data_IF_397665743483
#
_entry.id   IF_397665743483
#
_cell.length_a   1.000
_cell.length_b   1.000
_cell.length_c   1.000
_cell.angle_alpha   90.00
_cell.angle_beta   90.00
_cell.angle_gamma   90.00
#
_symmetry.space_group_name_H-M   'P 1'
#
loop_
_entity.id
_entity.type
_entity.pdbx_description
1 polymer ?
#
# COMPACT_ATOMS: atom_id res chain seq x y z
N UNK A 1 2.46 -2.74 25.01
CA UNK A 1 3.01 -2.02 24.22
C UNK A 1 2.32 -1.08 23.44
N UNK A 2 2.43 0.25 23.03
CA UNK A 2 1.36 1.45 22.68
C UNK A 2 1.91 1.33 21.01
N UNK A 3 1.53 1.58 19.81
CA UNK A 3 2.02 2.28 19.36
C UNK A 3 2.35 1.40 18.10
N UNK A 4 2.12 -0.20 18.10
CA UNK A 4 2.02 -1.14 16.92
C UNK A 4 1.82 -0.86 15.62
N UNK A 5 0.60 -0.07 15.50
CA UNK A 5 0.40 -0.10 14.51
C UNK A 5 0.67 0.81 13.77
N UNK A 6 0.84 2.44 14.08
CA UNK A 6 1.76 3.62 14.13
C UNK A 6 2.72 3.77 13.55
N UNK A 7 3.69 2.31 14.56
CA UNK A 7 4.72 2.07 14.14
C UNK A 7 5.31 1.47 12.60
N UNK A 8 4.91 0.47 12.34
CA UNK A 8 4.36 -0.12 11.27
C UNK A 8 4.00 0.76 9.94
N UNK A 9 2.85 1.68 10.26
CA UNK A 9 2.43 2.48 9.29
C UNK A 9 3.65 3.08 9.21
N UNK A 10 4.09 3.75 9.40
CA UNK A 10 5.14 4.80 9.74
C UNK A 10 6.20 4.14 8.76
N UNK A 11 7.35 2.91 9.03
CA UNK A 11 7.39 2.23 8.44
C UNK A 11 7.58 1.30 7.01
N UNK A 12 6.44 1.35 6.10
CA UNK A 12 5.76 0.82 5.26
C UNK A 12 5.82 2.13 4.72
N UNK A 13 5.31 3.37 5.01
CA UNK A 13 5.75 4.72 4.63
C UNK A 13 6.88 4.89 3.64
N UNK A 14 7.95 4.61 4.89
CA UNK A 14 9.34 4.89 4.44
C UNK A 14 9.75 4.35 3.58
N UNK A 15 9.34 3.38 3.74
CA UNK A 15 10.08 1.88 2.01
C UNK A 15 9.29 2.46 1.00
N UNK A 16 8.29 3.02 0.89
CA UNK A 16 7.31 3.24 -0.28
C UNK A 16 7.74 4.96 -0.57
N UNK A 17 8.45 5.25 -0.03
CA UNK A 17 8.71 6.79 -0.17
C UNK A 17 10.13 6.86 -0.09
N UNK A 18 11.14 6.23 -0.25
CA UNK A 18 12.60 5.56 -0.48
C UNK A 18 12.80 6.05 -1.74
N UNK A 19 13.67 6.37 -2.18
CA UNK A 19 14.81 6.84 -3.31
C UNK A 19 14.23 5.50 -4.41
N UNK A 20 14.57 4.42 -4.01
CA UNK A 20 14.24 3.12 -4.49
C UNK A 20 12.95 2.31 -4.34
N UNK A 21 12.10 3.32 -3.74
CA UNK A 21 10.44 3.15 -3.49
C UNK A 21 9.45 2.73 -4.38
N UNK A 22 8.67 3.23 -3.95
CA UNK A 22 7.30 3.01 -5.32
C UNK A 22 7.10 3.61 -6.52
N UNK A 23 7.82 4.93 -6.47
CA UNK A 23 8.15 6.10 -7.84
C UNK A 23 9.14 5.36 -8.53
N UNK A 24 10.24 4.93 -7.78
CA UNK A 24 11.51 4.14 -8.99
C UNK A 24 10.51 2.84 -9.39
N UNK A 25 10.01 2.36 -8.56
CA UNK A 25 9.57 0.78 -9.07
C UNK A 25 8.78 1.38 -10.27
N UNK A 26 7.72 2.14 -9.86
CA UNK A 26 6.45 2.89 -11.00
C UNK A 26 7.06 2.98 -12.88
N UNK A 27 8.49 4.01 -12.21
CA UNK A 27 9.86 4.56 -13.28
C UNK A 27 10.06 3.46 -14.34
N UNK A 28 10.50 2.14 -13.42
CA UNK A 28 11.65 0.77 -14.33
C UNK A 28 10.10 0.62 -15.10
N UNK A 29 8.79 0.13 -14.56
CA UNK A 29 7.35 -0.26 -15.12
C UNK A 29 7.00 0.31 -16.50
N UNK A 30 7.13 1.56 -16.29
CA UNK A 30 6.78 2.61 -17.18
C UNK A 30 7.71 2.47 -18.34
N UNK A 31 8.45 2.53 -18.36
CA UNK A 31 10.05 1.99 -19.04
C UNK A 31 10.24 1.10 -20.05
N UNK A 32 9.46 -0.18 -19.24
CA UNK A 32 9.72 -1.59 -20.08
C UNK A 32 8.78 -1.27 -20.24
N UNK A 33 7.28 -1.48 -20.22
CA UNK A 33 5.93 -1.69 -20.85
C UNK A 33 5.82 -0.32 -21.79
N UNK A 34 7.14 0.72 -21.93
CA UNK A 34 6.56 1.83 -22.64
C UNK A 34 4.95 2.38 -22.51
N UNK A 35 4.76 3.22 -21.33
CA UNK A 35 3.45 3.61 -21.36
C UNK A 35 3.75 4.37 -20.30
N UNK A 36 2.84 5.75 -20.37
CA UNK A 36 2.58 6.86 -19.11
C UNK A 36 1.85 6.13 -18.16
N UNK A 37 2.83 6.23 -16.94
CA UNK A 37 2.52 5.49 -15.57
C UNK A 37 2.83 7.01 -14.66
N UNK A 38 1.86 7.71 -14.14
CA UNK A 38 2.21 9.30 -13.46
C UNK A 38 2.53 8.59 -11.72
N UNK A 39 3.93 8.86 -11.73
CA UNK A 39 4.27 9.01 -10.21
C UNK A 39 3.25 9.29 -9.51
N UNK A 40 3.31 8.67 -7.99
CA UNK A 40 2.65 8.67 -6.65
C UNK A 40 3.32 10.07 -6.00
N UNK A 41 2.78 11.35 -6.30
CA UNK A 41 3.16 12.73 -5.20
C UNK A 41 2.68 12.17 -3.64
N UNK A 42 3.96 13.08 -3.10
CA UNK A 42 3.96 12.79 -1.42
C UNK A 42 2.37 13.25 -0.89
N UNK A 43 1.17 14.11 -1.65
CA UNK A 43 -0.01 14.02 -1.22
C UNK A 43 -1.24 13.02 -1.31
N UNK A 44 -0.27 12.24 -2.48
CA UNK A 44 -1.13 11.01 -2.90
C UNK A 44 -0.96 9.90 -2.42
N UNK A 45 0.11 9.73 -1.05
CA UNK A 45 0.19 8.26 -0.46
C UNK A 45 0.32 8.97 0.69
N UNK A 46 -0.80 8.29 1.75
CA UNK A 46 -1.43 8.69 2.91
C UNK A 46 -1.23 7.57 3.39
N UNK A 47 -1.06 7.71 5.02
CA UNK A 47 -1.46 7.00 6.24
C UNK A 47 -3.00 7.05 6.50
N UNK A 48 -4.21 6.03 5.93
CA UNK A 48 -5.30 6.81 6.44
C UNK A 48 -6.03 5.46 5.62
N UNK A 49 -7.00 5.12 6.40
CA UNK A 49 -8.11 3.70 5.96
C UNK A 49 -9.66 4.55 5.95
N UNK A 50 -9.34 5.21 4.54
CA UNK A 50 -11.03 5.90 3.62
C UNK A 50 -11.78 5.18 3.05
N UNK A 51 -13.12 5.26 3.11
CA UNK A 51 -13.94 4.27 2.19
C UNK A 51 -13.70 5.56 0.71
N UNK A 52 -13.57 4.91 -0.07
CA UNK A 52 -14.13 5.38 -1.71
C UNK A 52 -14.95 6.77 -1.84
N UNK A 53 -16.40 6.23 -1.43
CA UNK A 53 -17.52 7.12 -0.99
C UNK A 53 -17.00 8.40 -0.34
N UNK A 54 -16.20 8.51 0.67
CA UNK A 54 -16.27 9.34 1.38
C UNK A 54 -15.21 10.16 0.82
N UNK A 55 -13.73 9.60 -0.20
CA UNK A 55 -12.62 9.80 -0.38
C UNK A 55 -13.18 10.85 -1.69
N UNK A 56 -14.18 10.47 -2.37
CA UNK A 56 -14.68 11.23 -3.36
C UNK A 56 -15.51 12.51 -3.22
N UNK A 57 -16.29 12.30 -1.94
CA UNK A 57 -17.57 13.35 -1.71
C UNK A 57 -16.42 14.86 -1.36
N UNK A 58 -14.80 14.03 -0.46
CA UNK A 58 -14.26 15.31 0.02
C UNK A 58 -13.49 16.21 -1.53
N UNK A 59 -13.71 15.67 -2.61
CA UNK A 59 -13.41 16.28 -3.94
C UNK A 59 -11.62 17.00 -3.92
N UNK A 60 -10.85 16.38 -3.10
CA UNK A 60 -9.82 16.36 -2.80
C UNK A 60 -8.50 15.83 -3.40
N UNK A 61 -9.27 14.58 -3.96
CA UNK A 61 -8.42 13.33 -4.35
C UNK A 61 -7.79 13.52 -5.60
N UNK A 62 -6.15 13.09 -5.20
CA UNK A 62 -5.32 13.17 -6.55
C UNK A 62 -5.48 11.45 -6.70
N UNK A 63 -5.47 11.28 -8.23
CA UNK A 63 -4.99 9.98 -8.54
C UNK A 63 -3.74 9.72 -9.43
N UNK A 64 -3.27 8.62 -9.41
CA UNK A 64 -3.18 7.68 -8.66
C UNK A 64 -3.00 8.05 -6.91
N UNK A 65 -4.07 7.43 -5.78
CA UNK A 65 -4.24 7.17 -4.49
C UNK A 65 -4.14 6.49 -4.15
N UNK A 66 -2.64 6.43 -2.97
CA UNK A 66 -2.13 5.30 -2.68
C UNK A 66 -2.50 5.43 -0.76
N UNK A 67 -2.91 4.63 -0.25
CA UNK A 67 -3.21 4.40 1.40
C UNK A 67 -2.52 3.25 1.97
N UNK A 68 -1.53 3.44 3.43
CA UNK A 68 -1.25 2.65 3.97
C UNK A 68 -1.95 2.43 5.28
N UNK A 69 -2.61 1.66 5.94
CA UNK A 69 -3.25 1.29 7.10
C UNK A 69 -2.65 -0.10 7.61
N UNK A 70 -2.95 -0.31 9.15
CA UNK A 70 -2.73 -1.41 9.64
C UNK A 70 -5.14 -2.34 9.43
N UNK A 71 -5.10 -3.04 9.45
CA UNK A 71 -5.71 -4.17 9.49
C UNK A 71 -6.06 -4.20 10.67
N UNK A 72 -5.38 -5.26 11.06
CA UNK A 72 -5.69 -5.73 12.01
C UNK A 72 -4.29 -6.17 13.11
N UNK A 73 -4.07 -6.09 14.53
CA UNK A 73 -3.06 -6.36 15.59
C UNK A 73 -3.60 -7.62 16.12
N UNK A 74 -2.53 -9.13 16.35
CA UNK A 74 -2.84 -9.73 17.23
C UNK A 74 -1.39 -9.93 17.60
N UNK A 75 -1.54 -9.92 19.35
CA UNK A 75 -0.85 -9.90 20.08
C UNK A 75 -1.09 -11.76 20.36
N UNK A 76 -0.14 -12.85 20.01
CA UNK A 76 0.10 -13.74 20.02
C UNK A 76 1.27 -14.59 21.42
N UNK A 77 1.90 -13.47 21.84
CA UNK A 77 2.97 -13.70 22.85
C UNK A 77 3.78 -15.07 22.73
N UNK A 78 3.94 -14.90 21.53
CA UNK A 78 5.13 -16.30 20.72
C UNK A 78 6.25 -16.23 21.91
N UNK A 79 6.78 -15.10 22.39
CA UNK A 79 8.08 -14.92 22.79
C UNK A 79 8.06 -14.29 24.87
N UNK A 80 8.18 -15.68 25.27
CA UNK A 80 8.80 -14.63 26.79
C UNK A 80 9.40 -13.83 27.11
N UNK A 81 8.53 -12.87 27.89
CA UNK A 81 9.31 -11.86 28.56
C UNK A 81 9.03 -10.73 27.15
N UNK A 82 8.09 -10.90 26.17
CA UNK A 82 7.87 -9.26 25.55
C UNK A 82 6.52 -8.88 25.82
N UNK A 83 6.16 -7.37 25.91
CA UNK A 83 5.02 -7.32 25.92
C UNK A 83 3.97 -7.54 24.67
N UNK A 84 4.90 -7.34 23.87
CA UNK A 84 3.97 -7.66 22.58
C UNK A 84 4.90 -8.49 21.77
N UNK A 85 4.39 -9.79 21.16
CA UNK A 85 4.89 -11.00 20.06
C UNK A 85 3.55 -11.44 19.25
N UNK A 86 3.64 -11.16 17.97
CA UNK A 86 2.83 -11.09 17.05
C UNK A 86 2.36 -10.74 15.66
N UNK A 87 1.69 -10.12 15.28
CA UNK A 87 1.90 -9.70 13.52
C UNK A 87 0.69 -8.65 13.80
N UNK A 88 1.40 -7.73 12.72
CA UNK A 88 0.76 -6.68 12.06
C UNK A 88 0.22 -6.78 10.98
N UNK A 89 -1.15 -6.93 10.03
CA UNK A 89 -1.71 -7.25 9.20
C UNK A 89 -1.84 -5.56 8.32
N UNK A 90 -0.81 -5.46 7.40
CA UNK A 90 -0.72 -4.21 7.00
C UNK A 90 -1.47 -4.05 5.31
N UNK A 91 -2.13 -3.28 4.80
CA UNK A 91 -2.80 -2.93 4.06
C UNK A 91 -2.17 -1.54 2.80
N UNK A 92 -1.62 -1.63 1.76
CA UNK A 92 -1.49 -0.80 0.61
C UNK A 92 -2.71 -1.31 -0.52
N UNK A 93 -3.50 0.12 -0.32
CA UNK A 93 -4.52 0.26 -1.50
C UNK A 93 -4.25 1.16 -2.27
N UNK A 94 -4.63 0.97 -3.40
CA UNK A 94 -4.06 1.67 -4.65
C UNK A 94 -5.46 2.19 -5.64
N UNK A 95 -5.79 3.34 -5.32
CA UNK A 95 -7.13 3.66 -6.13
C UNK A 95 -6.03 4.46 -7.53
N UNK A 96 -7.11 4.25 -8.51
CA UNK A 96 -7.06 5.08 -10.30
C UNK A 96 -8.26 5.09 -10.52
N UNK A 97 -8.15 6.90 -11.25
CA UNK A 97 -9.29 6.96 -11.76
C UNK A 97 -9.32 7.62 -13.12
N UNK A 98 -9.83 7.40 -14.14
CA UNK A 98 -10.09 8.31 -15.24
C UNK A 98 -11.18 7.95 -16.33
N UNK A 99 -11.33 9.22 -17.29
CA UNK A 99 -12.64 9.32 -17.63
C UNK A 99 -13.19 8.48 -18.99
N UNK A 100 -12.32 7.27 -19.30
CA UNK A 100 -12.39 6.04 -20.08
C UNK A 100 -12.20 4.84 -19.32
N UNK A 101 -12.83 3.87 -19.70
CA UNK A 101 -12.96 2.44 -18.75
C UNK A 101 -11.64 1.90 -19.59
N UNK A 102 -11.29 1.77 -20.86
CA UNK A 102 -10.43 1.20 -21.25
C UNK A 102 -8.83 1.42 -20.74
N UNK A 103 -7.70 0.11 -20.50
CA UNK A 103 -6.74 0.85 -19.54
C UNK A 103 -6.36 0.78 -18.39
N UNK A 104 -8.01 1.18 -17.58
CA UNK A 104 -7.74 1.11 -16.52
C UNK A 104 -7.18 0.29 -15.23
N UNK A 105 -7.75 -1.25 -15.70
CA UNK A 105 -7.36 -2.11 -15.33
C UNK A 105 -5.91 -2.08 -15.45
N UNK A 106 -5.32 -2.11 -16.34
CA UNK A 106 -4.22 -2.48 -16.73
C UNK A 106 -3.25 -1.54 -16.14
N UNK A 107 -3.51 -0.36 -16.06
CA UNK A 107 -3.05 1.13 -14.92
C UNK A 107 -2.80 0.25 -13.63
N UNK A 108 -4.17 -0.09 -12.82
CA UNK A 108 -4.02 -0.29 -11.53
C UNK A 108 -3.06 -1.56 -11.46
N UNK A 109 -2.87 -2.44 -12.05
CA UNK A 109 -2.68 -4.01 -12.20
C UNK A 109 -0.55 -3.41 -11.87
N UNK A 110 -0.16 -2.36 -12.89
CA UNK A 110 1.01 -1.84 -12.78
C UNK A 110 1.13 -0.64 -11.61
N UNK A 111 0.63 -0.51 -11.36
CA UNK A 111 0.69 -0.08 -9.28
C UNK A 111 0.72 -0.77 -8.58
N UNK A 112 0.15 -1.70 -8.65
CA UNK A 112 0.10 -2.80 -7.38
C UNK A 112 1.51 -4.05 -7.80
N UNK A 113 2.32 -4.04 -9.43
CA UNK A 113 3.39 -4.46 -9.26
C UNK A 113 4.57 -3.70 -8.84
N UNK A 114 4.30 -2.33 -8.78
CA UNK A 114 5.38 -1.82 -8.65
C UNK A 114 5.51 -1.82 -6.95
N UNK A 115 4.15 -1.54 -6.16
CA UNK A 115 3.46 -1.89 -4.72
C UNK A 115 4.77 -3.48 -4.26
N UNK A 116 4.33 -4.32 -4.72
CA UNK A 116 4.54 -5.84 -4.28
C UNK A 116 6.19 -5.68 -4.78
N UNK A 117 6.67 -5.26 -5.81
CA UNK A 117 8.21 -5.27 -5.63
C UNK A 117 8.66 -4.00 -4.51
N UNK A 118 8.12 -3.42 -4.17
CA UNK A 118 8.67 -2.68 -2.92
C UNK A 118 9.09 -3.48 -1.68
N UNK A 119 7.61 -4.45 -1.61
CA UNK A 119 7.84 -5.74 -0.65
C UNK A 119 8.75 -6.44 -0.68
N UNK A 120 9.09 -6.95 -2.38
CA UNK A 120 10.02 -7.98 -2.64
C UNK A 120 11.21 -7.92 -2.24
N UNK A 121 11.88 -6.66 -2.78
CA UNK A 121 13.46 -5.85 -2.08
C UNK A 121 13.34 -5.73 -0.51
N UNK A 122 12.21 -5.33 0.27
CA UNK A 122 12.26 -4.93 1.49
C UNK A 122 12.32 -6.26 2.40
N UNK A 123 12.62 -7.86 2.20
CA UNK A 123 12.21 -8.76 3.29
C UNK A 123 13.16 -8.67 4.06
N UNK A 124 13.13 -8.97 5.47
CA UNK A 124 14.01 -9.33 6.28
C UNK A 124 13.59 -8.31 7.62
N UNK A 125 14.83 -8.14 8.34
CA UNK A 125 14.83 -7.19 9.26
C UNK A 125 14.59 -6.03 9.34
N UNK A 126 13.74 -5.17 9.63
CA UNK A 126 13.23 -3.62 9.66
C UNK A 126 13.69 -2.72 10.26
N UNK A 127 14.51 -3.38 11.40
CA UNK A 127 14.59 -2.85 12.94
C UNK A 127 13.30 -3.00 14.03
N UNK A 128 13.88 -2.03 15.23
CA UNK A 128 12.95 -1.69 16.32
C UNK A 128 11.34 -3.47 16.40
N UNK A 129 11.99 -4.40 16.60
CA UNK A 129 11.68 -5.51 16.35
C UNK A 129 10.35 -6.03 15.48
N UNK A 130 10.32 -5.43 13.81
CA UNK A 130 10.10 -5.76 13.37
C UNK A 130 10.24 -6.73 12.22
N UNK A 131 9.97 -7.43 11.63
CA UNK A 131 10.29 -8.19 10.52
C UNK A 131 9.23 -8.92 9.21
N UNK A 132 9.45 -8.51 8.33
CA UNK A 132 8.62 -9.29 7.23
C UNK A 132 9.46 -10.68 6.18
N UNK A 133 8.88 -11.57 6.77
CA UNK A 133 9.20 -12.36 6.35
C UNK A 133 8.57 -12.94 4.42
N UNK A 134 8.10 -11.84 3.90
CA UNK A 134 7.63 -11.99 2.55
C UNK A 134 6.09 -13.03 2.75
N UNK A 135 5.79 -12.34 1.54
CA UNK A 135 4.39 -13.33 1.57
C UNK A 135 3.34 -12.13 1.06
N UNK A 136 2.50 -11.84 0.09
CA UNK A 136 1.19 -10.84 0.05
C UNK A 136 0.26 -11.35 -0.16
N UNK A 137 -0.83 -10.96 -0.48
CA UNK A 137 -2.03 -11.12 -0.95
C UNK A 137 -2.19 -10.10 -1.58
N UNK A 138 -3.04 -10.05 -2.70
CA UNK A 138 -3.08 -9.26 -3.97
C UNK A 138 -4.84 -9.35 -4.13
N UNK A 139 -5.59 -8.02 -4.03
CA UNK A 139 -7.00 -8.35 -4.16
C UNK A 139 -7.40 -6.87 -4.84
N UNK A 140 -8.07 -7.02 -6.11
CA UNK A 140 -8.53 -6.37 -6.98
C UNK A 140 -9.82 -6.47 -7.35
N UNK A 141 -10.38 -4.71 -6.98
CA UNK A 141 -12.36 -4.72 -6.96
C UNK A 141 -12.81 -4.40 -8.47
N UNK A 142 -13.74 -4.31 -8.85
CA UNK A 142 -14.14 -3.81 -10.09
C UNK A 142 -14.27 -2.89 -10.04
N UNK A 143 -14.36 -1.88 -11.38
CA UNK A 143 -13.92 -0.81 -11.68
C UNK A 143 -15.55 -0.18 -11.79
N UNK A 144 -15.80 0.92 -10.57
CA UNK A 144 -16.91 1.55 -10.31
C UNK A 144 -16.93 3.00 -11.29
N UNK A 145 -18.49 3.29 -11.51
CA UNK A 145 -18.43 4.74 -11.74
C UNK A 145 -18.69 6.06 -10.25
N UNK A 146 -17.19 6.59 -10.49
CA UNK A 146 -17.47 7.30 -9.48
C UNK A 146 -17.84 8.87 -9.49
N UNK A 147 -19.07 9.04 -9.77
CA UNK A 147 -19.46 10.50 -10.17
C UNK A 147 -19.37 10.73 -12.04
N UNK A 148 -17.98 11.74 -11.86
CA UNK A 148 -18.00 11.79 -13.46
C UNK A 148 -16.84 10.61 -14.14
N UNK A 149 -16.12 10.34 -13.38
CA UNK A 149 -14.76 9.42 -13.62
C UNK A 149 -14.73 7.56 -13.47
N UNK A 150 -14.86 6.56 -14.19
CA UNK A 150 -14.42 5.43 -13.45
C UNK A 150 -13.27 5.34 -12.41
N UNK A 151 -13.53 4.89 -11.55
CA UNK A 151 -12.67 4.75 -10.19
C UNK A 151 -12.48 2.93 -10.06
N UNK A 152 -11.02 2.23 -9.83
CA UNK A 152 -10.67 1.11 -9.38
C UNK A 152 -9.86 1.44 -7.96
N UNK A 153 -10.12 0.03 -7.51
CA UNK A 153 -9.28 0.28 -6.13
C UNK A 153 -8.93 -1.79 -5.82
N UNK A 154 -7.45 -1.38 -5.61
CA UNK A 154 -6.93 -2.94 -5.53
C UNK A 154 -6.32 -2.52 -4.35
N UNK A 155 -6.01 -3.86 -3.21
CA UNK A 155 -5.21 -3.68 -2.05
C UNK A 155 -3.68 -4.76 -1.79
N UNK A 156 -3.12 -4.68 -2.07
CA UNK A 156 -1.91 -5.74 -1.19
C UNK A 156 -2.00 -5.76 0.04
N UNK A 157 -1.92 -6.96 0.75
CA UNK A 157 -1.99 -7.46 2.25
C UNK A 157 -0.86 -8.13 2.34
N UNK A 158 -0.34 -8.27 3.56
CA UNK A 158 0.65 -8.66 4.23
C UNK A 158 1.36 -8.47 5.74
N UNK A 159 1.38 -9.64 6.05
CA UNK A 159 1.63 -9.33 7.58
C UNK A 159 3.23 -9.31 8.41
N UNK A 160 3.76 -8.21 9.27
CA UNK A 160 4.60 -7.79 9.39
C UNK A 160 4.98 -8.52 10.89
N UNK A 161 5.92 -9.28 11.20
CA UNK A 161 6.12 -10.00 12.59
C UNK A 161 6.99 -8.86 13.40
N UNK A 162 5.97 -8.40 14.43
CA UNK A 162 7.06 -7.47 15.59
C UNK A 162 6.96 -8.60 16.84
N UNK A 163 7.89 -7.71 17.84
CA UNK A 163 8.51 -8.30 19.18
C UNK A 163 8.81 -7.51 19.26
N UNK A 164 8.10 -7.05 20.79
CA UNK A 164 8.79 -6.01 22.00
C UNK A 164 8.37 -6.16 23.34
#
# INVERSE_FOLDING_TARGET
MAWVSSTVTAQVLELLTAPQGLNACVATLALAENVNLPPVGPNQLLAQNVSIELAERSGDVKYPAVSVYCEKIANQLKEKFRTFSGNALMAIEVRVSQDRLDGIENQIQMYLDAATQVLDQNRGDWGEGMYYAGGYEVTIGPVKHGGQNFIQVAKVTFNVGVSE
#
